data_IF_702622055840
#
_entry.id   IF_702622055840
#
_cell.length_a   1.000
_cell.length_b   1.000
_cell.length_c   1.000
_cell.angle_alpha   90.00
_cell.angle_beta   90.00
_cell.angle_gamma   90.00
#
_symmetry.space_group_name_H-M   'P 1'
#
loop_
_entity.id
_entity.type
_entity.pdbx_description
1 polymer ?
#
# COMPACT_ATOMS: atom_id res chain seq x y z
N UNK A 1 9.26 11.74 -17.97
CA UNK A 1 9.64 13.04 -16.50
C UNK A 1 8.89 12.48 -16.16
N UNK A 2 9.10 12.70 -14.31
CA UNK A 2 8.12 12.62 -13.32
C UNK A 2 7.47 13.69 -13.38
N UNK A 3 5.96 13.76 -12.72
CA UNK A 3 5.15 14.59 -12.29
C UNK A 3 6.42 15.64 -11.42
N UNK A 4 5.97 17.12 -11.56
CA UNK A 4 6.51 18.02 -10.91
C UNK A 4 8.21 18.61 -11.64
N UNK A 5 8.79 17.63 -12.12
CA UNK A 5 9.80 17.64 -12.99
C UNK A 5 9.93 18.55 -14.31
N UNK A 6 11.56 18.98 -14.32
CA UNK A 6 11.52 19.67 -15.40
C UNK A 6 12.74 19.37 -16.17
N UNK A 7 12.77 19.50 -17.43
CA UNK A 7 13.64 19.51 -18.30
C UNK A 7 14.02 20.15 -19.28
N UNK A 8 15.17 20.85 -19.35
CA UNK A 8 15.72 21.14 -20.54
C UNK A 8 15.69 20.54 -22.16
N UNK A 9 15.46 20.88 -23.11
CA UNK A 9 15.09 20.43 -24.45
C UNK A 9 15.52 21.51 -25.58
N UNK A 10 16.45 21.08 -26.00
CA UNK A 10 17.17 21.81 -27.26
C UNK A 10 16.19 21.28 -28.98
N UNK A 11 16.20 22.43 -29.75
CA UNK A 11 15.63 21.89 -31.21
C UNK A 11 16.88 22.02 -32.36
N UNK A 12 17.20 21.01 -32.78
CA UNK A 12 18.80 20.71 -33.79
C UNK A 12 17.60 20.79 -34.75
N UNK A 13 18.33 21.18 -36.26
CA UNK A 13 18.09 21.19 -37.05
C UNK A 13 19.44 20.58 -38.25
N UNK A 14 18.96 19.61 -38.69
CA UNK A 14 20.24 19.02 -39.90
C UNK A 14 19.68 19.17 -42.07
N UNK A 15 21.08 19.70 -42.33
CA UNK A 15 20.77 19.44 -43.97
C UNK A 15 19.89 18.31 -44.49
N UNK A 16 19.93 18.13 -45.90
CA UNK A 16 19.50 16.91 -45.92
C UNK A 16 21.06 15.85 -46.44
N UNK A 17 22.23 16.56 -46.39
CA UNK A 17 23.23 15.85 -46.02
C UNK A 17 22.92 15.49 -44.91
N UNK A 18 22.45 15.72 -43.85
CA UNK A 18 22.39 15.26 -41.90
C UNK A 18 23.85 16.22 -41.50
N UNK A 19 24.30 17.33 -41.90
CA UNK A 19 24.94 18.14 -41.25
C UNK A 19 24.27 19.22 -40.64
N UNK A 20 24.72 19.20 -39.11
CA UNK A 20 23.57 20.13 -38.03
C UNK A 20 24.16 21.64 -38.82
N UNK A 21 22.98 22.20 -38.60
CA UNK A 21 23.02 23.93 -38.55
C UNK A 21 23.16 24.51 -36.75
N UNK A 22 24.40 25.74 -37.25
CA UNK A 22 24.43 26.20 -35.90
C UNK A 22 23.30 26.72 -34.98
N UNK A 23 23.04 26.36 -33.36
CA UNK A 23 21.85 26.79 -33.03
C UNK A 23 21.52 27.98 -32.63
N UNK A 24 22.13 28.79 -33.09
CA UNK A 24 22.43 30.51 -33.05
C UNK A 24 21.76 31.33 -35.11
N UNK A 25 21.80 29.77 -35.71
CA UNK A 25 21.41 30.17 -36.81
C UNK A 25 20.27 31.16 -36.76
N UNK A 26 20.07 32.73 -37.27
CA UNK A 26 19.19 33.22 -37.16
C UNK A 26 17.23 32.30 -36.94
N UNK A 27 17.47 31.64 -38.49
CA UNK A 27 15.98 30.62 -38.62
C UNK A 27 15.56 29.75 -37.42
N UNK A 28 16.42 29.18 -36.56
CA UNK A 28 16.24 28.24 -35.67
C UNK A 28 16.49 29.06 -34.41
N UNK A 29 16.77 30.19 -34.13
CA UNK A 29 16.56 30.93 -33.57
C UNK A 29 15.60 31.12 -32.81
N UNK A 30 14.39 31.52 -33.64
CA UNK A 30 13.01 31.14 -33.68
C UNK A 30 11.81 30.17 -33.70
N UNK A 31 12.82 28.73 -33.22
CA UNK A 31 11.99 27.62 -33.32
C UNK A 31 10.89 27.75 -32.04
N UNK A 32 9.71 26.91 -31.84
CA UNK A 32 8.83 26.93 -30.84
C UNK A 32 8.71 25.31 -30.96
N UNK A 33 8.77 24.87 -29.37
CA UNK A 33 8.07 23.20 -29.45
C UNK A 33 6.81 23.98 -28.71
N UNK A 34 5.96 23.35 -29.20
CA UNK A 34 4.41 22.77 -28.98
C UNK A 34 3.90 21.84 -28.53
N UNK A 35 3.08 21.78 -27.62
CA UNK A 35 2.03 20.19 -27.06
C UNK A 35 0.36 20.73 -27.38
N UNK A 36 -0.66 19.98 -27.83
CA UNK A 36 -1.64 19.93 -27.72
C UNK A 36 -1.96 19.79 -26.12
N UNK A 37 -0.97 18.53 -25.37
CA UNK A 37 -1.33 18.43 -24.32
C UNK A 37 -0.95 19.46 -23.17
N UNK A 38 -2.22 19.10 -21.96
CA UNK A 38 -2.11 20.33 -20.55
C UNK A 38 -1.09 19.40 -19.98
N UNK A 39 -0.83 18.20 -20.06
CA UNK A 39 0.23 17.37 -19.16
C UNK A 39 1.93 17.84 -19.02
N UNK A 40 1.93 18.76 -19.86
CA UNK A 40 2.97 19.89 -20.32
C UNK A 40 3.02 21.10 -19.92
N UNK A 41 3.82 22.03 -19.68
CA UNK A 41 4.04 23.22 -19.95
C UNK A 41 5.47 23.49 -20.44
N UNK A 42 5.65 24.22 -21.25
CA UNK A 42 6.90 24.66 -22.06
C UNK A 42 6.99 25.93 -22.18
N UNK A 43 8.03 26.14 -21.99
CA UNK A 43 8.32 27.46 -21.88
C UNK A 43 9.84 27.94 -22.43
N UNK A 44 10.11 28.92 -23.09
CA UNK A 44 11.19 28.95 -24.01
C UNK A 44 12.13 29.88 -23.36
N UNK A 45 13.54 28.95 -22.90
CA UNK A 45 14.38 29.83 -22.72
C UNK A 45 15.49 30.95 -23.16
N UNK A 46 15.66 30.41 -24.26
CA UNK A 46 16.78 31.06 -25.30
C UNK A 46 16.78 30.11 -26.84
N UNK A 47 17.13 31.23 -27.43
CA UNK A 47 17.33 30.33 -29.26
C UNK A 47 16.54 29.32 -29.40
N UNK A 48 16.86 28.16 -29.80
CA UNK A 48 16.49 26.87 -29.94
C UNK A 48 16.37 26.05 -28.39
N UNK A 49 16.36 26.38 -27.34
CA UNK A 49 16.36 26.06 -26.10
C UNK A 49 15.26 26.52 -25.72
N UNK A 50 14.53 25.33 -24.42
CA UNK A 50 13.25 25.31 -23.79
C UNK A 50 13.12 24.36 -22.99
N UNK A 51 12.21 24.94 -21.62
CA UNK A 51 12.11 24.24 -20.67
C UNK A 51 10.81 23.72 -20.93
N UNK A 52 10.83 21.95 -20.37
CA UNK A 52 9.20 21.31 -20.10
C UNK A 52 9.30 20.97 -18.97
N UNK A 53 7.90 21.43 -18.44
CA UNK A 53 7.32 20.92 -17.00
C UNK A 53 6.58 20.41 -16.98
N UNK A 54 6.64 19.17 -15.77
CA UNK A 54 5.64 18.29 -16.56
C UNK A 54 4.28 18.26 -14.97
N UNK A 55 3.26 18.32 -15.36
CA UNK A 55 1.72 18.87 -14.87
C UNK A 55 1.26 17.52 -14.55
N UNK A 56 0.60 16.77 -15.52
CA UNK A 56 -0.23 15.67 -14.61
C UNK A 56 0.42 14.59 -15.62
N UNK A 57 0.27 12.99 -15.19
CA UNK A 57 0.29 12.18 -15.68
C UNK A 57 -0.24 11.52 -17.37
N UNK A 58 0.98 11.12 -18.51
CA UNK A 58 0.13 11.15 -19.66
C UNK A 58 1.01 10.84 -20.72
N UNK A 59 1.09 10.96 -22.27
CA UNK A 59 2.04 10.73 -23.53
C UNK A 59 1.92 11.83 -24.09
N UNK A 60 3.01 12.23 -23.89
CA UNK A 60 2.80 14.06 -24.25
C UNK A 60 3.59 13.94 -25.71
N UNK A 61 2.70 14.26 -26.78
CA UNK A 61 3.71 14.62 -28.14
C UNK A 61 4.39 16.20 -28.29
N UNK A 62 5.34 15.98 -28.56
CA UNK A 62 6.14 17.41 -28.74
C UNK A 62 6.43 17.67 -30.58
N UNK A 63 5.90 18.89 -30.46
CA UNK A 63 6.28 19.51 -32.47
C UNK A 63 7.30 20.53 -32.19
N UNK A 64 8.35 20.07 -32.87
CA UNK A 64 9.36 21.75 -33.13
C UNK A 64 8.67 22.72 -34.55
N UNK A 65 8.48 23.87 -34.39
CA UNK A 65 8.16 24.40 -35.65
C UNK A 65 8.96 25.66 -35.60
N UNK A 66 9.74 25.93 -37.24
CA UNK A 66 10.31 27.18 -37.56
C UNK A 66 10.11 27.62 -38.53
N UNK A 67 10.15 28.76 -38.84
CA UNK A 67 9.99 29.51 -40.23
C UNK A 67 11.42 29.95 -40.90
N UNK A 68 11.00 28.78 -42.23
CA UNK A 68 12.45 29.16 -43.42
C UNK A 68 12.24 30.62 -44.22
N UNK A 69 13.62 30.38 -44.70
CA UNK A 69 13.81 31.58 -45.27
C UNK A 69 13.22 31.42 -46.24
N UNK A 70 12.19 30.98 -47.09
CA UNK A 70 10.99 31.42 -48.01
C UNK A 70 9.53 31.43 -47.24
N UNK A 71 9.59 31.56 -46.19
CA UNK A 71 8.36 32.16 -44.91
C UNK A 71 7.69 30.77 -44.94
N UNK A 72 8.19 29.69 -44.98
CA UNK A 72 7.75 28.52 -44.86
C UNK A 72 7.52 27.78 -43.35
N UNK A 73 6.71 27.54 -42.87
CA UNK A 73 6.55 26.52 -41.57
C UNK A 73 6.98 25.51 -42.10
N UNK A 74 8.35 24.66 -41.23
CA UNK A 74 8.63 23.47 -40.73
C UNK A 74 8.29 23.09 -39.73
N UNK A 75 7.58 21.77 -39.85
CA UNK A 75 7.19 20.93 -38.32
C UNK A 75 8.27 19.87 -38.27
N UNK A 76 8.87 19.97 -37.43
CA UNK A 76 10.18 18.44 -36.73
C UNK A 76 8.51 17.17 -37.02
N UNK A 77 9.17 15.72 -37.13
CA UNK A 77 8.43 14.73 -36.49
C UNK A 77 8.21 15.04 -35.22
N UNK A 78 7.10 14.27 -34.91
CA UNK A 78 6.43 14.65 -33.14
C UNK A 78 7.32 13.61 -32.64
N UNK A 79 7.69 13.95 -31.47
CA UNK A 79 8.41 13.54 -30.44
C UNK A 79 8.08 13.12 -29.36
N UNK A 80 7.49 11.96 -28.89
CA UNK A 80 6.84 11.63 -27.81
C UNK A 80 7.72 11.41 -26.88
N UNK A 81 7.15 11.59 -25.46
CA UNK A 81 7.80 11.65 -24.03
C UNK A 81 6.62 11.15 -22.86
N UNK A 82 6.94 10.34 -21.84
CA UNK A 82 5.93 10.30 -20.81
C UNK A 82 6.19 10.87 -19.73
N UNK A 83 4.79 11.56 -19.31
CA UNK A 83 4.67 11.85 -18.07
C UNK A 83 4.56 10.93 -16.65
N UNK A 84 5.11 10.52 -15.38
CA UNK A 84 4.64 9.51 -15.03
C UNK A 84 4.61 10.03 -13.77
N UNK A 85 4.02 9.22 -12.75
CA UNK A 85 3.72 9.76 -11.15
C UNK A 85 5.06 9.31 -10.46
N UNK A 86 5.60 9.53 -9.54
CA UNK A 86 6.36 9.28 -8.30
C UNK A 86 6.57 7.64 -8.43
N UNK A 87 7.82 7.19 -8.47
CA UNK A 87 7.94 5.88 -8.25
C UNK A 87 8.14 5.79 -6.71
N UNK A 88 7.18 4.96 -5.80
CA UNK A 88 6.91 4.91 -4.80
C UNK A 88 7.10 3.29 -4.16
N UNK A 89 7.49 2.68 -3.28
CA UNK A 89 7.24 1.80 -2.61
C UNK A 89 6.26 1.54 -1.15
N UNK A 90 5.39 0.81 -1.15
CA UNK A 90 4.71 0.29 -0.35
C UNK A 90 4.61 -0.81 0.46
N UNK A 91 4.66 -1.06 2.22
CA UNK A 91 4.25 0.16 2.52
C UNK A 91 6.10 0.50 3.02
N UNK A 92 5.62 2.25 3.77
CA UNK A 92 6.91 2.82 3.50
C UNK A 92 7.56 1.85 5.26
N UNK A 93 6.93 1.92 6.07
CA UNK A 93 7.49 0.74 7.18
C UNK A 93 6.71 -0.31 7.21
N UNK A 94 7.92 -1.57 7.06
CA UNK A 94 7.40 -2.98 7.54
C UNK A 94 8.37 -3.50 8.76
N UNK A 95 7.18 -3.99 9.55
CA UNK A 95 7.66 -4.66 10.44
C UNK A 95 7.89 -6.32 10.37
N UNK A 96 8.63 -7.19 10.43
CA UNK A 96 8.43 -8.63 10.31
C UNK A 96 9.28 -9.49 11.45
N UNK A 97 8.93 -10.99 11.34
CA UNK A 97 9.84 -11.64 12.17
C UNK A 97 10.97 -12.01 11.56
N UNK A 98 11.66 -12.92 12.07
CA UNK A 98 12.74 -13.49 11.09
C UNK A 98 12.53 -14.68 10.82
N UNK A 99 13.02 -14.82 9.36
CA UNK A 99 12.60 -16.39 8.16
C UNK A 99 11.01 -15.78 7.68
N UNK A 100 10.81 -14.74 7.92
CA UNK A 100 9.43 -14.17 6.88
C UNK A 100 9.59 -13.64 5.50
N UNK A 101 8.58 -13.89 4.93
CA UNK A 101 8.49 -13.33 3.14
C UNK A 101 7.35 -11.98 3.49
N UNK A 102 7.78 -11.03 2.77
CA UNK A 102 7.18 -9.87 2.30
C UNK A 102 7.25 -9.61 0.83
N UNK A 103 5.97 -9.36 -0.18
CA UNK A 103 6.14 -8.71 -0.76
C UNK A 103 6.06 -6.97 -1.31
N UNK A 104 6.70 -6.63 -1.38
CA UNK A 104 6.80 -4.80 -1.68
C UNK A 104 5.44 -4.56 -3.16
N UNK A 105 4.84 -3.48 -2.35
CA UNK A 105 4.07 -2.88 -3.61
C UNK A 105 5.08 -1.71 -4.71
N UNK A 106 4.84 -2.49 -5.96
CA UNK A 106 5.29 -1.16 -6.53
C UNK A 106 4.47 0.05 -6.83
N UNK A 107 4.55 1.18 -6.77
CA UNK A 107 2.97 2.45 -7.46
C UNK A 107 4.13 3.17 -8.24
N UNK A 108 3.64 3.77 -9.28
CA UNK A 108 3.81 4.65 -10.05
C UNK A 108 4.67 4.05 -10.50
N UNK A 109 6.19 5.21 -11.22
CA UNK A 109 7.23 5.18 -12.26
C UNK A 109 6.98 4.86 -13.61
N UNK A 110 8.16 5.09 -14.50
CA UNK A 110 8.08 4.90 -15.98
C UNK A 110 7.78 3.65 -16.17
N UNK A 111 6.43 3.76 -17.44
CA UNK A 111 5.69 2.85 -18.08
C UNK A 111 6.37 2.46 -19.51
N UNK A 112 6.22 0.97 -19.78
CA UNK A 112 6.70 -0.05 -18.86
C UNK A 112 7.53 -0.20 -17.63
N UNK A 113 6.88 -0.41 -16.71
CA UNK A 113 8.17 -0.34 -15.91
C UNK A 113 9.55 -0.88 -15.91
N UNK A 114 10.58 0.15 -15.71
CA UNK A 114 12.10 -0.64 -16.02
C UNK A 114 12.45 -1.83 -14.96
N UNK A 115 13.64 -2.49 -15.22
CA UNK A 115 14.25 -3.19 -14.00
C UNK A 115 14.35 -2.25 -13.05
N UNK A 116 14.03 -2.46 -11.69
CA UNK A 116 14.20 -1.82 -10.23
C UNK A 116 15.46 -2.14 -9.56
N UNK A 117 16.10 -1.60 -8.93
CA UNK A 117 17.39 -2.02 -8.91
C UNK A 117 17.19 -2.11 -7.37
N UNK A 118 17.53 -2.73 -6.63
CA UNK A 118 17.22 -3.07 -4.68
C UNK A 118 18.56 -3.52 -4.33
N UNK A 119 18.51 -2.06 -3.41
CA UNK A 119 19.95 -1.95 -2.09
C UNK A 119 19.62 -2.14 -0.69
N UNK A 120 20.25 -2.95 -0.22
CA UNK A 120 19.79 -2.77 1.32
C UNK A 120 21.18 -1.95 1.92
N UNK A 121 20.71 -1.24 2.85
CA UNK A 121 21.94 -1.15 3.90
C UNK A 121 22.57 -1.64 4.54
N UNK A 122 21.58 -2.44 4.66
CA UNK A 122 22.05 -3.80 5.62
C UNK A 122 21.96 -5.34 5.52
N UNK A 123 22.55 -6.52 4.27
CA UNK A 123 21.80 -7.73 4.08
C UNK A 123 21.94 -8.67 5.05
N UNK A 124 22.86 -8.13 6.23
CA UNK A 124 22.59 -9.34 7.11
C UNK A 124 21.70 -9.52 7.59
N UNK A 125 20.75 -8.65 7.89
CA UNK A 125 18.99 -8.20 8.70
C UNK A 125 18.11 -8.64 7.23
N UNK A 126 17.88 -8.68 6.24
CA UNK A 126 17.41 -9.10 5.50
C UNK A 126 17.56 -9.40 3.66
N UNK A 127 17.03 -9.96 2.61
CA UNK A 127 17.30 -10.14 1.49
C UNK A 127 16.40 -9.43 0.76
N UNK A 128 16.24 -9.47 -0.58
CA UNK A 128 15.02 -8.35 -1.48
C UNK A 128 15.54 -8.92 -2.94
N UNK A 129 14.68 -9.71 -3.44
CA UNK A 129 14.37 -9.95 -4.51
C UNK A 129 14.35 -8.84 -5.55
N UNK A 130 14.45 -9.29 -7.36
CA UNK A 130 13.98 -8.35 -8.21
C UNK A 130 12.83 -7.89 -8.74
N UNK A 131 12.11 -9.05 -7.87
CA UNK A 131 10.51 -8.96 -8.38
C UNK A 131 10.47 -8.62 -6.44
N UNK A 132 10.78 -7.59 -5.93
CA UNK A 132 10.32 -6.69 -4.85
C UNK A 132 9.66 -7.52 -3.48
N UNK A 133 10.46 -9.35 -3.17
CA UNK A 133 10.28 -10.04 -2.20
C UNK A 133 11.10 -10.05 -1.41
N UNK A 134 10.69 -9.60 -0.39
CA UNK A 134 11.69 -9.15 0.77
C UNK A 134 11.69 -10.56 1.86
N UNK A 135 13.03 -11.08 1.86
CA UNK A 135 13.14 -11.89 3.23
C UNK A 135 13.64 -11.65 4.39
N UNK A 136 13.10 -11.80 5.87
CA UNK A 136 13.65 -10.98 6.51
C UNK A 136 14.47 -12.41 7.49
N UNK A 137 15.86 -12.31 7.75
CA UNK A 137 16.93 -12.90 8.60
C UNK A 137 17.11 -12.96 10.09
N UNK A 138 18.10 -11.51 10.10
CA UNK A 138 18.59 -11.05 11.81
C UNK A 138 17.76 -10.27 12.25
N UNK A 139 17.34 -9.85 13.66
CA UNK A 139 16.93 -9.04 14.38
C UNK A 139 17.57 -7.75 13.57
N UNK A 140 16.44 -6.62 13.94
CA UNK A 140 17.07 -5.10 13.91
C UNK A 140 16.51 -4.45 12.42
N UNK A 141 17.27 -3.42 12.35
CA UNK A 141 16.50 -2.43 11.80
C UNK A 141 17.70 -2.26 10.53
N UNK A 142 16.79 -2.50 9.14
CA UNK A 142 17.47 -1.97 7.82
C UNK A 142 16.64 -1.19 6.94
N UNK A 143 17.31 -0.32 5.86
CA UNK A 143 16.56 -0.12 5.01
C UNK A 143 16.70 -0.29 3.29
N UNK A 144 15.65 -0.62 2.57
CA UNK A 144 15.55 -1.15 1.02
C UNK A 144 15.21 0.30 0.31
N UNK A 145 16.28 0.40 -0.74
CA UNK A 145 15.96 1.71 -1.19
C UNK A 145 16.09 1.09 -2.68
N UNK A 146 14.50 1.08 -3.19
CA UNK A 146 14.20 0.76 -5.03
C UNK A 146 14.84 2.10 -5.81
N UNK A 147 15.27 1.82 -6.92
CA UNK A 147 16.12 2.90 -7.46
C UNK A 147 15.31 2.34 -9.18
N UNK A 148 14.65 3.14 -9.95
CA UNK A 148 14.43 3.20 -11.38
C UNK A 148 15.28 4.57 -12.29
N UNK A 149 15.85 3.62 -13.28
CA UNK A 149 16.86 4.30 -14.09
C UNK A 149 15.65 4.99 -15.04
N UNK A 150 15.48 6.57 -14.88
CA UNK A 150 14.21 7.26 -15.79
C UNK A 150 15.12 8.16 -17.36
N UNK A 151 16.63 7.52 -17.67
CA UNK A 151 17.05 7.73 -18.51
C UNK A 151 18.04 9.16 -18.68
N UNK A 152 19.38 8.95 -19.20
CA UNK A 152 20.46 9.99 -18.79
C UNK A 152 21.12 9.51 -17.78
N UNK A 153 21.63 10.70 -17.11
CA UNK A 153 21.55 10.48 -15.54
C UNK A 153 20.18 10.62 -14.29
N UNK A 154 19.34 10.76 -14.90
CA UNK A 154 18.48 10.48 -13.81
C UNK A 154 17.78 9.90 -13.24
N UNK A 155 17.24 9.58 -11.78
CA UNK A 155 16.82 7.84 -11.96
C UNK A 155 15.78 8.51 -10.54
N UNK A 156 14.96 7.83 -9.97
CA UNK A 156 13.67 7.92 -8.98
C UNK A 156 14.09 6.88 -8.19
N UNK A 157 14.38 7.27 -6.61
CA UNK A 157 14.26 6.40 -5.69
C UNK A 157 13.04 6.17 -4.55
N UNK A 158 13.50 4.87 -4.10
CA UNK A 158 12.34 5.29 -3.01
C UNK A 158 12.90 4.31 -1.44
N UNK A 159 12.90 4.24 -0.54
CA UNK A 159 13.48 3.47 0.32
C UNK A 159 12.02 3.52 1.70
N UNK A 160 12.34 1.95 1.82
CA UNK A 160 11.54 1.33 2.81
C UNK A 160 12.14 1.27 4.47
N UNK A 161 11.47 1.83 5.15
CA UNK A 161 12.42 1.30 6.54
C UNK A 161 12.01 -0.93 7.47
N UNK A 162 12.75 -1.43 6.99
CA UNK A 162 12.50 -2.74 7.65
C UNK A 162 12.71 -2.92 9.02
N UNK A 163 11.87 -3.28 9.98
CA UNK A 163 11.95 -3.85 11.62
C UNK A 163 12.06 -5.20 11.32
N UNK A 164 13.45 -6.13 11.59
CA UNK A 164 12.86 -7.38 11.99
C UNK A 164 13.27 -7.62 13.79
N UNK A 165 12.37 -8.08 14.02
CA UNK A 165 11.61 -8.49 15.57
C UNK A 165 11.17 -9.97 15.90
N UNK A 166 11.40 -9.99 17.41
CA UNK A 166 10.74 -11.46 17.68
C UNK A 166 9.63 -10.91 18.93
N UNK A 167 8.58 -11.52 18.15
CA UNK A 167 7.29 -11.22 19.29
C UNK A 167 7.38 -11.59 20.84
N UNK A 168 7.50 -10.62 21.19
CA UNK A 168 7.23 -10.91 22.78
C UNK A 168 6.35 -10.83 23.85
N UNK A 169 5.13 -11.27 23.12
CA UNK A 169 3.96 -11.68 23.22
C UNK A 169 2.56 -11.38 22.12
N UNK A 170 1.52 -12.07 22.24
CA UNK A 170 0.39 -11.51 21.23
C UNK A 170 -0.76 -11.27 22.18
N UNK A 171 -1.94 -10.33 21.47
CA UNK A 171 -2.83 -9.94 21.95
C UNK A 171 -4.06 -10.32 21.01
N UNK A 172 -5.29 -10.28 21.46
CA UNK A 172 -6.37 -10.65 20.89
C UNK A 172 -7.22 -9.78 21.01
N UNK A 173 -7.20 -8.46 19.71
CA UNK A 173 -7.92 -7.38 19.55
C UNK A 173 -8.98 -7.92 18.59
N UNK A 174 -10.02 -7.26 19.16
CA UNK A 174 -11.15 -7.32 18.84
C UNK A 174 -11.92 -5.83 18.01
N UNK A 175 -12.80 -6.26 16.81
CA UNK A 175 -12.99 -4.96 16.08
C UNK A 175 -14.50 -4.13 17.06
N UNK A 176 -14.96 -4.78 18.19
CA UNK A 176 -15.61 -4.16 19.21
C UNK A 176 -15.79 -5.51 20.84
N UNK A 177 -15.87 -4.74 21.49
CA UNK A 177 -16.27 -5.24 22.56
C UNK A 177 -17.70 -5.79 23.19
N UNK A 178 -18.41 -4.79 22.34
CA UNK A 178 -19.69 -5.17 22.65
C UNK A 178 -20.60 -5.37 21.34
N UNK A 179 -21.15 -6.19 21.16
CA UNK A 179 -22.26 -6.24 19.91
C UNK A 179 -23.93 -6.51 20.47
N UNK A 180 -24.54 -6.08 19.49
CA UNK A 180 -26.07 -6.73 19.60
C UNK A 180 -26.14 -8.01 19.29
N UNK A 181 -27.34 -8.94 19.62
CA UNK A 181 -27.94 -10.40 18.98
C UNK A 181 -27.88 -9.90 17.37
N UNK A 182 -27.37 -11.13 16.57
CA UNK A 182 -27.29 -10.94 15.18
C UNK A 182 -25.88 -9.98 14.85
N UNK A 183 -25.26 -9.02 15.81
CA UNK A 183 -24.28 -8.53 15.28
C UNK A 183 -22.92 -8.75 15.11
N UNK A 184 -22.29 -8.74 13.66
CA UNK A 184 -20.79 -9.38 13.34
C UNK A 184 -19.74 -8.49 14.14
N UNK A 185 -18.79 -9.34 14.44
CA UNK A 185 -17.75 -8.98 14.92
C UNK A 185 -16.60 -9.33 14.88
N UNK A 186 -14.81 -9.07 14.35
CA UNK A 186 -13.88 -9.97 14.13
C UNK A 186 -13.15 -9.89 15.72
N UNK A 187 -12.38 -10.81 15.48
CA UNK A 187 -10.79 -10.63 16.95
C UNK A 187 -9.55 -11.34 15.85
N UNK A 188 -9.16 -10.57 16.00
CA UNK A 188 -7.40 -10.71 15.34
C UNK A 188 -6.27 -10.95 16.26
N UNK A 189 -5.05 -11.94 15.74
CA UNK A 189 -4.20 -11.72 16.81
C UNK A 189 -3.28 -10.82 16.29
N UNK A 190 -2.53 -9.97 17.34
CA UNK A 190 -1.44 -9.17 16.68
C UNK A 190 -0.08 -9.71 17.64
N UNK A 191 1.05 -8.89 17.43
CA UNK A 191 1.43 -8.77 18.61
C UNK A 191 1.79 -7.71 19.40
N UNK A 192 2.95 -7.33 20.93
CA UNK A 192 2.09 -6.39 21.25
C UNK A 192 2.58 -5.20 21.28
N UNK A 193 3.23 -5.02 19.90
CA UNK A 193 3.78 -4.26 19.59
C UNK A 193 2.65 -3.21 18.60
N UNK A 194 2.17 -2.21 18.40
CA UNK A 194 1.24 -1.37 16.93
C UNK A 194 1.89 -2.27 16.07
N UNK A 195 2.97 -2.01 15.65
CA UNK A 195 3.59 -2.64 14.24
C UNK A 195 3.16 -4.16 14.00
N UNK A 196 3.36 -5.05 14.81
CA UNK A 196 3.26 -5.95 14.77
C UNK A 196 1.67 -6.64 14.82
N UNK A 197 1.20 -6.90 13.52
CA UNK A 197 -0.17 -7.13 12.73
C UNK A 197 0.89 -8.48 12.08
N UNK A 198 -0.28 -9.52 11.74
CA UNK A 198 -0.48 -10.40 11.19
C UNK A 198 0.28 -10.45 9.49
N UNK A 199 0.53 -9.23 8.98
CA UNK A 199 1.56 -9.05 7.74
C UNK A 199 2.97 -8.86 8.45
N UNK A 200 3.10 -8.69 9.82
CA UNK A 200 4.26 -9.51 10.50
C UNK A 200 5.02 -10.46 10.46
N UNK A 201 4.01 -11.71 10.55
CA UNK A 201 3.98 -12.99 10.49
C UNK A 201 3.85 -14.02 9.94
N UNK A 202 2.70 -13.19 9.10
CA UNK A 202 2.00 -14.44 8.29
C UNK A 202 2.54 -15.15 6.72
N UNK A 203 3.82 -14.35 6.96
CA UNK A 203 4.31 -14.85 5.65
C UNK A 203 6.04 -15.52 6.60
N UNK A 204 5.75 -16.26 7.48
CA UNK A 204 6.58 -16.93 8.01
C UNK A 204 7.02 -18.26 7.47
N UNK A 205 8.80 -18.68 7.14
CA UNK A 205 8.85 -20.20 6.59
C UNK A 205 8.19 -21.28 7.37
N UNK A 206 8.28 -20.73 8.91
CA UNK A 206 7.48 -21.97 9.80
C UNK A 206 6.71 -21.20 10.81
N UNK A 207 5.29 -21.22 9.82
CA UNK A 207 4.69 -20.75 10.64
C UNK A 207 3.70 -20.97 11.93
N UNK A 208 2.85 -19.93 12.73
CA UNK A 208 2.30 -20.36 14.09
C UNK A 208 1.08 -21.20 13.47
N UNK A 209 1.13 -22.32 14.89
CA UNK A 209 0.01 -22.76 14.93
C UNK A 209 -1.59 -22.00 15.97
N UNK A 210 -2.30 -21.57 15.42
CA UNK A 210 -2.64 -20.60 16.08
C UNK A 210 -4.37 -21.25 16.48
N UNK A 211 -4.62 -20.91 17.60
CA UNK A 211 -5.89 -22.47 18.13
C UNK A 211 -6.69 -20.88 19.02
N UNK A 212 -7.65 -20.93 18.12
CA UNK A 212 -9.00 -19.87 19.02
C UNK A 212 -9.94 -21.14 19.75
N UNK A 213 -10.57 -20.60 20.90
CA UNK A 213 -11.59 -20.64 21.93
C UNK A 213 -12.69 -20.24 22.27
N UNK A 214 -13.95 -20.10 22.13
CA UNK A 214 -14.63 -18.96 22.06
C UNK A 214 -15.91 -19.96 23.22
N UNK A 215 -15.57 -19.41 24.37
CA UNK A 215 -16.86 -19.22 25.51
C UNK A 215 -17.86 -19.03 25.49
N UNK A 216 -19.35 -20.14 25.80
CA UNK A 216 -20.27 -20.08 25.61
C UNK A 216 -20.85 -19.81 24.11
N UNK A 217 -21.07 -20.64 23.58
CA UNK A 217 -21.25 -20.62 22.02
C UNK A 217 -22.90 -20.30 21.73
N UNK A 218 -23.66 -20.27 22.49
CA UNK A 218 -24.97 -19.77 22.63
C UNK A 218 -24.92 -18.41 22.82
N UNK A 219 -23.71 -17.19 23.46
CA UNK A 219 -23.63 -15.97 23.71
C UNK A 219 -22.80 -15.62 22.57
N UNK A 220 -22.13 -16.25 22.11
CA UNK A 220 -21.02 -15.75 20.79
C UNK A 220 -20.52 -16.75 20.12
N UNK A 221 -20.84 -16.84 18.53
CA UNK A 221 -20.86 -18.12 17.81
C UNK A 221 -19.43 -17.76 16.85
N UNK A 222 -18.35 -18.51 16.58
CA UNK A 222 -17.56 -18.18 15.18
C UNK A 222 -18.44 -18.70 14.23
N UNK A 223 -18.23 -18.01 13.34
CA UNK A 223 -18.95 -17.71 11.81
C UNK A 223 -17.85 -17.74 10.58
N UNK A 224 -18.04 -17.96 9.62
CA UNK A 224 -17.54 -18.10 8.35
C UNK A 224 -17.28 -16.77 7.60
N UNK A 225 -16.47 -16.01 7.49
CA UNK A 225 -16.14 -14.65 6.99
C UNK A 225 -17.52 -14.66 5.63
N UNK A 226 -17.15 -15.66 4.86
CA UNK A 226 -18.03 -15.54 3.57
C UNK A 226 -19.41 -16.50 3.59
N UNK A 227 -20.20 -16.87 5.30
CA UNK A 227 -20.83 -17.25 5.14
C UNK A 227 -20.83 -18.72 5.38
N UNK A 228 -22.16 -19.72 5.73
CA UNK A 228 -21.80 -21.36 5.74
C UNK A 228 -22.30 -22.40 4.87
N UNK A 229 -21.84 -21.16 3.33
CA UNK A 229 -21.60 -22.17 2.01
C UNK A 229 -20.27 -22.50 1.62
N UNK A 230 -19.14 -21.63 2.23
CA UNK A 230 -17.82 -22.11 2.36
C UNK A 230 -17.32 -22.68 3.23
N UNK A 231 -16.48 -23.52 2.51
CA UNK A 231 -15.88 -24.54 3.74
C UNK A 231 -14.17 -24.32 3.60
N UNK A 232 -13.72 -23.64 3.74
CA UNK A 232 -12.29 -23.78 4.44
C UNK A 232 -10.86 -24.28 5.55
N UNK A 233 -10.10 -24.91 5.08
CA UNK A 233 -9.56 -25.54 6.52
C UNK A 233 -9.62 -24.96 7.24
N UNK A 234 -9.98 -24.75 8.82
CA UNK A 234 -9.37 -23.96 9.95
C UNK A 234 -8.19 -23.67 10.53
N UNK A 235 -7.30 -23.92 9.52
CA UNK A 235 -5.79 -24.18 10.32
C UNK A 235 -5.63 -22.52 10.05
N UNK A 236 -4.94 -22.43 11.40
CA UNK A 236 -3.85 -21.08 11.52
C UNK A 236 -4.03 -19.44 10.96
N UNK A 237 -5.29 -19.67 11.42
CA UNK A 237 -6.58 -18.21 11.43
C UNK A 237 -5.61 -17.40 12.37
N UNK A 238 -5.48 -16.35 11.55
CA UNK A 238 -5.07 -14.95 12.60
C UNK A 238 -5.83 -13.89 12.90
N UNK A 239 -7.22 -14.09 12.03
CA UNK A 239 -8.87 -13.59 12.71
C UNK A 239 -9.08 -14.34 12.64
N UNK A 240 -10.80 -14.38 13.39
CA UNK A 240 -11.99 -15.04 13.26
C UNK A 240 -13.28 -14.29 13.36
N UNK A 241 -14.25 -14.56 12.88
CA UNK A 241 -15.37 -13.72 12.84
C UNK A 241 -16.16 -14.40 13.80
N UNK A 242 -17.23 -13.53 14.63
CA UNK A 242 -18.10 -13.75 15.55
C UNK A 242 -19.26 -13.14 15.25
N UNK A 243 -20.10 -13.49 16.08
CA UNK A 243 -21.71 -13.27 15.81
C UNK A 243 -22.49 -13.57 16.93
N UNK A 244 -23.09 -11.95 17.45
CA UNK A 244 -23.81 -12.46 18.66
C UNK A 244 -24.84 -13.46 18.32
N UNK A 245 -25.31 -14.16 19.69
CA UNK A 245 -26.25 -14.86 19.94
C UNK A 245 -27.39 -14.36 21.08
N UNK A 246 -27.30 -15.07 22.19
CA UNK A 246 -28.17 -14.38 23.50
C UNK A 246 -27.25 -13.19 23.93
N UNK A 247 -28.22 -12.52 24.66
CA UNK A 247 -27.49 -11.46 25.85
C UNK A 247 -26.33 -12.28 26.82
N UNK A 248 -25.11 -11.78 26.88
CA UNK A 248 -24.39 -12.13 28.24
C UNK A 248 -23.27 -12.11 27.77
N UNK A 249 -22.03 -12.42 28.38
CA UNK A 249 -20.77 -12.21 27.79
C UNK A 249 -19.96 -13.74 27.86
N UNK A 250 -19.24 -13.75 26.59
CA UNK A 250 -18.30 -14.63 26.55
C UNK A 250 -16.72 -14.10 25.96
N UNK A 251 -15.97 -15.00 26.09
CA UNK A 251 -14.65 -15.09 25.94
C UNK A 251 -13.83 -15.28 24.95
N UNK A 252 -13.32 -14.83 24.29
CA UNK A 252 -12.07 -15.20 23.56
C UNK A 252 -11.31 -15.62 23.09
N UNK A 253 -10.49 -16.67 23.23
CA UNK A 253 -9.01 -17.13 23.86
C UNK A 253 -8.39 -17.36 22.61
N UNK A 254 -7.03 -16.99 22.41
CA UNK A 254 -6.07 -17.18 21.57
C UNK A 254 -5.21 -18.15 22.02
N UNK A 255 -4.24 -18.68 21.31
CA UNK A 255 -3.30 -19.58 21.66
C UNK A 255 -2.31 -19.98 20.47
N UNK A 256 -1.17 -19.17 20.30
CA UNK A 256 -0.71 -19.47 19.44
C UNK A 256 1.28 -19.86 19.49
N UNK A 257 1.20 -21.32 19.22
CA UNK A 257 2.08 -22.28 19.29
C UNK A 257 3.24 -22.11 18.08
N UNK A 258 4.85 -21.94 18.34
CA UNK A 258 5.79 -21.23 17.77
C UNK A 258 6.17 -23.12 17.42
N UNK A 259 6.44 -22.83 16.18
CA UNK A 259 7.06 -23.88 15.08
C UNK A 259 8.12 -24.64 15.64
N UNK A 260 8.15 -26.07 15.87
CA UNK A 260 9.71 -26.66 15.95
C UNK A 260 10.62 -25.82 15.73
N UNK A 261 10.67 -25.96 14.44
CA UNK A 261 11.60 -25.28 13.33
C UNK A 261 11.80 -23.90 13.53
N UNK A 262 11.34 -23.20 13.61
CA UNK A 262 11.71 -21.02 14.54
C UNK A 262 12.24 -21.36 15.14
N UNK A 263 13.21 -20.42 15.48
CA UNK A 263 13.86 -20.27 16.46
C UNK A 263 13.96 -19.23 16.86
N UNK A 264 14.12 -17.76 16.28
CA UNK A 264 13.94 -16.50 16.58
C UNK A 264 12.42 -15.55 16.64
N UNK A 265 11.26 -16.67 16.06
CA UNK A 265 9.88 -15.23 16.02
C UNK A 265 9.71 -15.32 17.68
N UNK A 266 9.43 -15.95 18.23
CA UNK A 266 9.30 -15.78 19.75
C UNK A 266 11.03 -15.32 20.39
N UNK A 267 10.15 -13.68 21.56
CA UNK A 267 11.66 -13.59 22.32
C UNK A 267 12.24 -14.86 23.70
N UNK A 268 13.13 -14.89 24.08
CA UNK A 268 13.69 -16.25 24.85
C UNK A 268 13.37 -17.78 24.36
N UNK A 269 13.22 -18.19 25.30
CA UNK A 269 13.07 -19.67 25.34
C UNK A 269 11.28 -19.97 25.63
N UNK A 270 10.64 -18.82 24.90
CA UNK A 270 8.90 -19.32 25.03
C UNK A 270 8.79 -19.68 23.85
N UNK A 271 7.31 -21.04 24.16
CA UNK A 271 7.31 -21.63 22.60
C UNK A 271 5.51 -21.48 22.21
N UNK A 272 4.78 -20.64 23.76
CA UNK A 272 3.45 -20.61 23.34
C UNK A 272 2.96 -19.13 24.04
N UNK A 273 2.15 -18.56 22.78
CA UNK A 273 1.83 -17.37 24.16
C UNK A 273 -0.07 -17.51 24.15
N UNK A 274 -0.92 -16.45 25.14
CA UNK A 274 -1.68 -17.24 24.85
C UNK A 274 -2.31 -15.59 25.78
N UNK A 275 -3.71 -15.66 24.97
CA UNK A 275 -4.21 -13.74 25.41
C UNK A 275 -5.53 -14.06 25.02
N UNK A 276 -6.29 -13.39 25.72
CA UNK A 276 -8.31 -13.41 25.88
C UNK A 276 -8.68 -11.80 25.84
N UNK A 277 -9.81 -12.18 25.73
CA UNK A 277 -10.71 -10.92 25.10
C UNK A 277 -11.76 -11.52 25.61
N UNK A 278 -12.87 -10.52 26.41
CA UNK A 278 -14.32 -10.54 26.60
C UNK A 278 -15.03 -9.48 26.27
N UNK A 279 -16.24 -10.37 25.26
CA UNK A 279 -17.26 -9.49 24.62
C UNK A 279 -18.62 -9.71 25.08
N UNK A 280 -19.28 -8.61 25.30
CA UNK A 280 -20.55 -8.82 25.75
C UNK A 280 -21.48 -8.67 24.71
N UNK A 281 -22.27 -9.50 24.73
CA UNK A 281 -23.65 -9.54 23.80
C UNK A 281 -24.96 -9.17 24.31
N UNK A 282 -25.43 -7.47 24.00
CA UNK A 282 -26.86 -7.04 24.26
C UNK A 282 -27.95 -7.26 23.64
N UNK A 283 -28.93 -6.86 23.90
CA UNK A 283 -30.24 -7.02 22.98
C UNK A 283 -30.78 -5.76 22.44
N UNK A 284 -30.92 -6.25 20.97
CA UNK A 284 -30.98 -5.12 20.12
C UNK A 284 -31.99 -4.05 20.74
N UNK A 285 -31.93 -2.75 20.41
CA UNK A 285 -32.88 -1.37 21.00
C UNK A 285 -34.21 -1.57 20.12
N UNK A 286 -35.51 -1.66 20.93
CA UNK A 286 -36.62 -1.96 20.65
C UNK A 286 -37.35 -0.26 20.94
N UNK A 287 -37.97 0.22 20.09
CA UNK A 287 -38.74 1.51 20.28
C UNK A 287 -40.07 0.88 21.20
N UNK A 288 -40.43 1.33 22.46
CA UNK A 288 -41.69 1.05 23.03
C UNK A 288 -42.92 1.37 22.28
N UNK A 289 -42.94 2.81 21.68
CA UNK A 289 -44.27 2.58 20.62
C UNK A 289 -43.80 3.71 19.78
N UNK A 290 -43.93 3.10 18.55
CA UNK A 290 -44.25 1.60 18.00
C UNK A 290 -43.65 0.74 18.94
N UNK A 291 -44.27 -0.61 18.76
CA UNK A 291 -42.90 -1.72 19.30
C UNK A 291 -42.76 -2.15 17.69
N UNK A 292 -41.42 -1.70 17.61
CA UNK A 292 -40.78 -1.89 16.27
C UNK A 292 -38.94 -2.09 16.34
N UNK A 293 -38.42 -3.30 16.04
CA UNK A 293 -37.27 -3.40 16.03
C UNK A 293 -36.43 -1.63 15.52
N UNK A 294 -35.64 -0.86 15.70
CA UNK A 294 -34.77 0.24 15.15
C UNK A 294 -33.89 0.14 14.55
N UNK A 295 -33.48 -0.22 13.36
CA UNK A 295 -31.85 0.49 12.32
C UNK A 295 -31.75 1.61 12.62
N UNK A 296 -32.78 2.38 12.14
CA UNK A 296 -32.50 3.96 12.47
C UNK A 296 -33.58 4.28 13.13
N UNK A 297 -33.00 5.93 13.98
CA UNK A 297 -34.51 6.52 13.94
C UNK A 297 -33.94 8.31 13.64
N UNK A 298 -35.37 8.92 13.30
CA UNK A 298 -35.16 10.00 12.71
C UNK A 298 -36.05 10.82 13.77
N UNK A 299 -35.40 11.65 13.92
CA UNK A 299 -36.61 12.14 15.05
C UNK A 299 -36.09 13.86 14.96
N UNK A 300 -37.89 14.61 14.68
CA UNK A 300 -37.75 16.32 14.34
C UNK A 300 -37.15 16.57 15.79
N UNK A 301 -36.52 18.65 15.74
CA UNK A 301 -35.77 18.93 17.01
C UNK A 301 -37.10 18.94 18.20
N UNK A 302 -36.42 18.75 19.50
CA UNK A 302 -37.36 18.20 20.88
C UNK A 302 -38.52 17.48 20.64
N UNK A 303 -37.99 16.06 19.79
CA UNK A 303 -38.58 15.19 19.92
C UNK A 303 -38.50 13.95 21.14
N UNK A 304 -39.62 13.70 21.70
CA UNK A 304 -38.57 12.62 22.95
C UNK A 304 -39.31 11.27 22.55
N UNK A 305 -38.45 9.90 22.81
CA UNK A 305 -38.20 9.00 22.58
C UNK A 305 -38.09 8.29 23.90
N UNK A 306 -39.34 6.97 23.76
CA UNK A 306 -38.96 6.10 24.50
C UNK A 306 -38.61 4.55 23.75
N UNK A 307 -37.03 3.90 24.13
CA UNK A 307 -36.17 3.13 23.96
C UNK A 307 -36.14 2.29 25.05
N UNK A 308 -36.85 0.56 25.17
CA UNK A 308 -36.29 -0.58 25.76
C UNK A 308 -35.40 -1.32 24.87
N UNK A 309 -34.25 -2.38 25.86
CA UNK A 309 -33.67 -3.95 25.50
C UNK A 309 -34.86 -4.48 25.76
N UNK A 310 -35.12 -5.45 25.23
CA UNK A 310 -35.95 -6.47 25.36
C UNK A 310 -35.20 -7.34 26.27
#
# INVERSE_FOLDING_TARGET
>A
MEVGSEAEVSVDAVDEAGSSFSRDHGALSNAVIQSADPAVHITKISGSRHRIRALSVGAVSLTASAKSTSGKILNSRPHTIQVFSSFTLHPQKITLIPESTFQLEVIGGPQPTPQIEFTLNNSKIATVEPNALITSKKLGYTSITGTVNVGGEHSSQNTVVLHVVSLAGVRAVASSHMTERGGRIWVRVNGLDEDESPFAFGGALYPFKVIWTVSHPGVLQAIHPFGSFMSETDENHFAIWLEGGTAGSATVKVRVELSPNAKEHFIGSKRVFEDTVVIRVEEPLSLKQPNLPVPVVRLAQNSDLQLETT
#
